data_IF_854456512925
#
_entry.id   IF_854456512925
#
_cell.length_a   1.000
_cell.length_b   1.000
_cell.length_c   1.000
_cell.angle_alpha   90.00
_cell.angle_beta   90.00
_cell.angle_gamma   90.00
#
_symmetry.space_group_name_H-M   'P 1'
#
loop_
_entity.id
_entity.type
_entity.pdbx_description
1 polymer ?
#
# COMPACT_ATOMS: atom_id res chain seq x y z
N UNK A 1 41.77 69.18 25.78
CA UNK A 1 41.03 68.20 24.78
C UNK A 1 40.88 66.85 25.58
N UNK A 2 40.10 66.07 25.81
CA UNK A 2 40.04 64.33 26.17
C UNK A 2 39.96 64.25 24.35
N UNK A 3 40.50 63.78 23.88
CA UNK A 3 40.10 62.47 22.44
C UNK A 3 39.61 61.71 23.07
N UNK A 4 38.58 60.94 23.48
CA UNK A 4 37.75 60.29 23.46
C UNK A 4 37.62 59.06 22.49
N UNK A 5 38.56 58.11 22.86
CA UNK A 5 38.66 56.53 22.37
C UNK A 5 37.92 55.83 22.80
N UNK A 6 36.88 55.70 22.08
CA UNK A 6 35.50 55.08 22.45
C UNK A 6 35.07 54.49 21.39
N UNK A 7 35.76 54.46 20.51
CA UNK A 7 35.11 53.92 19.04
C UNK A 7 35.42 52.91 18.40
N UNK A 8 36.62 52.27 19.57
CA UNK A 8 37.06 50.90 18.46
C UNK A 8 36.93 49.35 19.32
N UNK A 9 36.02 50.09 20.63
CA UNK A 9 35.74 48.37 21.35
C UNK A 9 34.51 48.35 20.95
N UNK A 10 33.40 49.37 20.54
CA UNK A 10 31.70 48.82 20.20
C UNK A 10 32.00 48.30 18.87
N UNK A 11 32.90 48.02 18.11
CA UNK A 11 32.93 48.12 16.49
C UNK A 11 32.95 46.20 16.62
N UNK A 12 33.86 45.73 17.69
CA UNK A 12 34.11 44.39 17.26
C UNK A 12 32.75 43.36 18.41
N UNK A 13 32.34 44.13 18.89
CA UNK A 13 30.79 43.67 19.22
C UNK A 13 29.76 43.11 18.42
N UNK A 14 29.60 44.22 18.04
CA UNK A 14 28.60 43.85 16.61
C UNK A 14 28.59 42.80 15.90
N UNK A 15 30.05 42.91 15.61
CA UNK A 15 30.32 41.66 14.39
C UNK A 15 30.41 40.39 14.79
N UNK A 16 30.61 40.14 16.22
CA UNK A 16 30.13 38.71 17.19
C UNK A 16 28.70 37.84 16.85
N UNK A 17 28.07 39.23 16.85
CA UNK A 17 26.64 38.58 17.81
C UNK A 17 25.72 38.36 16.48
N UNK A 18 26.16 38.44 15.25
CA UNK A 18 25.36 37.77 13.92
C UNK A 18 25.99 36.49 13.77
N UNK A 19 26.27 35.46 14.37
CA UNK A 19 26.28 34.38 14.32
C UNK A 19 25.71 33.20 14.74
N UNK A 20 24.02 33.51 14.40
CA UNK A 20 22.63 32.91 14.75
C UNK A 20 23.28 31.10 14.08
N UNK A 21 23.25 30.99 14.77
CA UNK A 21 23.08 29.31 14.77
C UNK A 21 21.45 29.10 13.76
N UNK A 22 22.19 28.73 12.84
CA UNK A 22 21.23 27.99 11.30
C UNK A 22 21.20 26.57 11.68
N UNK A 23 20.61 26.35 12.52
CA UNK A 23 20.07 25.11 13.12
C UNK A 23 18.63 24.57 12.31
N UNK A 24 19.35 23.75 11.02
CA UNK A 24 18.30 23.05 10.44
C UNK A 24 17.73 22.22 11.22
N UNK A 25 16.08 22.14 11.01
CA UNK A 25 15.40 21.96 11.47
C UNK A 25 15.19 20.28 10.42
N UNK A 26 16.07 18.89 10.49
CA UNK A 26 15.68 17.99 10.00
C UNK A 26 14.40 17.26 10.45
N UNK A 27 13.76 17.38 11.05
CA UNK A 27 12.79 16.93 11.61
C UNK A 27 11.77 15.99 10.19
N UNK A 28 11.34 15.49 9.40
CA UNK A 28 10.25 14.96 8.93
C UNK A 28 10.66 14.80 6.99
N UNK A 29 11.72 14.52 6.87
CA UNK A 29 11.79 14.19 5.68
C UNK A 29 11.58 12.15 5.46
N UNK A 30 10.76 11.85 4.75
CA UNK A 30 10.01 10.80 4.54
C UNK A 30 11.62 9.70 4.41
N UNK A 31 11.48 8.58 4.94
CA UNK A 31 12.66 8.06 5.15
C UNK A 31 12.57 6.85 4.40
N UNK A 32 11.37 6.39 4.03
CA UNK A 32 11.20 5.57 2.82
C UNK A 32 10.73 5.95 1.86
N UNK A 33 11.38 5.45 0.24
CA UNK A 33 10.48 5.75 -1.62
C UNK A 33 9.07 5.35 -1.09
N UNK A 34 8.47 6.30 -2.00
CA UNK A 34 6.75 6.11 -2.15
C UNK A 34 6.27 4.49 -2.54
N UNK A 35 5.31 4.07 -2.23
CA UNK A 35 4.81 2.59 -2.58
C UNK A 35 4.58 2.68 -3.60
N UNK A 36 5.09 1.18 -4.41
CA UNK A 36 5.01 0.91 -5.92
C UNK A 36 3.91 -0.05 -5.94
N UNK A 37 2.35 0.96 -6.17
CA UNK A 37 1.42 0.38 -6.31
C UNK A 37 1.53 -0.43 -8.01
N UNK A 38 1.34 0.39 -8.66
CA UNK A 38 2.19 -0.04 -10.29
C UNK A 38 2.43 -1.48 -10.17
N UNK A 39 3.67 -1.88 -9.73
CA UNK A 39 4.64 -2.98 -9.73
C UNK A 39 3.54 -4.11 -8.94
N UNK A 40 2.46 -3.79 -7.70
CA UNK A 40 1.46 -4.36 -7.18
C UNK A 40 0.21 -4.49 -8.12
N UNK A 41 -0.02 -4.01 -9.19
CA UNK A 41 -0.88 -3.92 -10.46
C UNK A 41 -0.82 -4.77 -11.28
N UNK A 42 0.32 -4.92 -11.68
CA UNK A 42 0.94 -5.63 -12.87
C UNK A 42 1.02 -7.02 -12.28
N UNK A 43 1.33 -7.36 -10.86
CA UNK A 43 1.47 -8.68 -10.19
C UNK A 43 0.10 -9.31 -10.19
N UNK A 44 -0.97 -8.91 -10.30
CA UNK A 44 -2.13 -9.07 -10.14
C UNK A 44 -2.66 -9.11 -11.46
N UNK A 45 -2.58 -8.47 -12.22
CA UNK A 45 -3.41 -8.39 -13.75
C UNK A 45 -2.57 -10.04 -14.54
N UNK A 46 -0.84 -10.41 -14.09
CA UNK A 46 -0.51 -11.27 -14.80
C UNK A 46 -1.06 -12.87 -14.27
N UNK A 47 -1.42 -12.77 -13.20
CA UNK A 47 -2.47 -13.87 -12.27
C UNK A 47 -3.63 -14.03 -12.93
N UNK A 48 -4.43 -12.67 -13.18
CA UNK A 48 -5.73 -12.52 -13.66
C UNK A 48 -6.26 -13.17 -15.25
N UNK A 49 -4.67 -13.38 -15.95
CA UNK A 49 -4.60 -13.36 -17.28
C UNK A 49 -3.84 -15.18 -17.37
N UNK A 50 -3.38 -15.68 -16.04
CA UNK A 50 -2.78 -17.12 -16.30
C UNK A 50 -3.59 -17.84 -16.14
N UNK A 51 -3.51 -19.51 -15.95
CA UNK A 51 -4.40 -20.35 -15.79
C UNK A 51 -5.17 -20.35 -14.64
N UNK A 52 -6.44 -20.85 -14.22
CA UNK A 52 -6.82 -21.19 -13.28
C UNK A 52 -5.72 -22.14 -12.19
N UNK A 53 -5.64 -22.02 -10.95
CA UNK A 53 -5.51 -22.76 -9.67
C UNK A 53 -3.63 -21.49 -9.60
N UNK A 54 -3.39 -20.82 -10.79
CA UNK A 54 -2.23 -20.22 -10.48
C UNK A 54 -2.38 -19.26 -9.44
N UNK A 55 -1.00 -19.11 -8.44
CA UNK A 55 -0.70 -18.62 -7.10
C UNK A 55 0.50 -17.75 -7.47
N UNK A 56 0.56 -16.52 -7.10
CA UNK A 56 1.67 -15.59 -6.70
C UNK A 56 2.23 -14.70 -5.39
N UNK A 57 2.85 -14.36 -4.68
CA UNK A 57 3.45 -13.98 -3.64
C UNK A 57 4.09 -12.63 -4.12
N UNK A 58 3.92 -11.19 -3.61
CA UNK A 58 4.61 -10.11 -3.54
C UNK A 58 4.77 -9.18 -2.48
N UNK A 59 5.74 -8.97 -2.04
CA UNK A 59 6.57 -8.06 -1.22
C UNK A 59 5.80 -7.17 -0.97
N UNK A 60 5.08 -6.38 -0.12
CA UNK A 60 4.27 -4.80 -0.41
C UNK A 60 5.33 -4.31 0.74
N UNK A 61 5.61 -2.95 0.59
CA UNK A 61 6.97 -1.98 1.28
C UNK A 61 5.36 -0.94 1.06
N UNK A 62 4.15 -0.96 1.95
CA UNK A 62 3.69 -0.14 2.21
C UNK A 62 3.32 -0.26 3.82
N UNK A 63 2.80 1.06 4.87
CA UNK A 63 1.81 0.57 6.07
C UNK A 63 0.47 0.59 5.99
N UNK A 64 -0.36 0.85 4.75
CA UNK A 64 -1.84 0.54 4.90
C UNK A 64 -1.74 0.34 3.36
N UNK A 65 -2.72 -0.08 3.28
CA UNK A 65 -3.50 -0.62 1.47
C UNK A 65 -5.20 -0.64 1.36
N UNK A 66 -5.29 -0.13 0.48
CA UNK A 66 -7.01 -0.42 0.46
C UNK A 66 -7.01 -1.02 -1.42
N UNK A 67 -7.66 -2.17 -1.25
CA UNK A 67 -8.43 -2.85 -2.15
C UNK A 67 -9.54 -2.76 -2.88
N UNK A 68 -9.91 -2.53 -3.78
CA UNK A 68 -11.47 -2.37 -4.76
C UNK A 68 -11.02 -3.30 -5.77
N UNK A 69 -12.23 -3.36 -6.44
CA UNK A 69 -12.60 -4.61 -7.50
C UNK A 69 -11.65 -4.31 -8.48
N UNK A 70 -10.89 -2.61 -8.59
CA UNK A 70 -10.28 -2.65 -10.15
C UNK A 70 -9.25 -1.18 -9.25
N UNK A 71 -9.01 -1.46 -8.34
CA UNK A 71 -7.83 -0.53 -8.07
C UNK A 71 -7.36 -0.93 -6.88
N UNK A 72 -6.07 -0.68 -6.84
CA UNK A 72 -4.84 -0.97 -5.19
C UNK A 72 -4.42 0.73 -5.03
N UNK A 73 -4.41 1.10 -3.95
CA UNK A 73 -3.77 2.24 -3.18
C UNK A 73 -2.55 1.86 -1.96
N UNK A 74 -1.73 2.04 -2.65
CA UNK A 74 -0.85 1.80 -1.07
C UNK A 74 -0.63 3.22 -0.20
N UNK A 75 0.07 3.17 1.07
CA UNK A 75 0.82 4.86 1.42
C UNK A 75 1.18 3.57 3.10
N UNK A 76 2.42 4.58 2.72
CA UNK A 76 3.49 5.07 4.00
C UNK A 76 3.94 5.99 3.69
N UNK A 77 4.95 6.66 4.55
CA UNK A 77 5.42 7.39 5.43
C UNK A 77 5.88 8.27 3.99
N UNK A 78 6.58 7.71 3.32
CA UNK A 78 7.26 8.51 1.57
C UNK A 78 5.78 8.87 0.80
N UNK A 79 4.28 8.40 1.12
CA UNK A 79 3.38 8.77 0.52
C UNK A 79 2.77 8.06 -0.40
N UNK A 80 1.47 8.15 -0.74
CA UNK A 80 0.17 7.21 -1.30
C UNK A 80 0.74 6.88 -2.94
N UNK A 81 0.70 6.03 -3.60
CA UNK A 81 0.37 5.64 -4.66
C UNK A 81 -0.57 4.67 -5.21
N UNK A 82 -1.07 4.82 -6.79
CA UNK A 82 -2.71 4.07 -6.62
C UNK A 82 -1.99 3.45 -8.15
N UNK A 83 -2.92 2.42 -8.38
CA UNK A 83 -2.62 1.70 -9.62
C UNK A 83 -4.24 1.19 -9.71
N UNK A 84 -4.32 1.45 -11.13
CA UNK A 84 -6.03 0.47 -11.60
C UNK A 84 -5.41 -0.60 -12.54
N UNK A 85 -6.31 -1.72 -12.35
CA UNK A 85 -6.34 -3.26 -12.29
C UNK A 85 -6.87 -3.30 -13.99
N UNK A 86 -6.60 -4.28 -14.39
CA UNK A 86 -6.99 -4.27 -16.05
C UNK A 86 -8.11 -5.01 -15.74
N UNK A 87 -7.98 -6.21 -15.17
CA UNK A 87 -9.31 -6.77 -15.04
C UNK A 87 -9.78 -6.82 -12.96
N UNK A 88 -11.02 -7.22 -13.23
CA UNK A 88 -11.90 -7.14 -11.82
C UNK A 88 -11.39 -8.00 -10.88
N UNK A 89 -10.96 -7.99 -9.61
CA UNK A 89 -10.86 -8.91 -8.95
C UNK A 89 -11.60 -8.58 -7.52
N UNK A 90 -11.54 -9.65 -7.03
CA UNK A 90 -11.89 -10.03 -5.65
C UNK A 90 -11.27 -9.90 -3.77
N UNK A 91 -11.55 -8.87 -3.21
CA UNK A 91 -10.71 -8.64 -2.29
C UNK A 91 -11.03 -10.04 -1.24
N UNK A 92 -10.46 -10.28 -0.41
CA UNK A 92 -9.97 -11.67 0.51
C UNK A 92 -10.86 -10.91 1.55
N UNK A 93 -11.72 -10.49 1.88
CA UNK A 93 -12.50 -9.97 3.15
C UNK A 93 -13.05 -10.84 3.99
N UNK A 94 -13.91 -12.07 3.27
CA UNK A 94 -14.37 -13.03 4.30
C UNK A 94 -13.60 -14.10 4.84
N UNK A 95 -13.68 -14.37 5.78
CA UNK A 95 -12.47 -15.96 6.25
C UNK A 95 -12.62 -17.00 5.29
N UNK A 96 -13.77 -17.10 4.79
CA UNK A 96 -14.12 -18.33 3.86
C UNK A 96 -13.10 -18.08 2.34
N UNK A 97 -13.10 -16.67 1.67
CA UNK A 97 -12.10 -16.23 0.74
C UNK A 97 -11.00 -16.09 1.31
N UNK A 98 -10.68 -15.96 2.42
CA UNK A 98 -9.30 -16.02 2.97
C UNK A 98 -8.49 -17.72 2.86
N UNK A 99 -9.33 -18.46 3.37
CA UNK A 99 -8.99 -19.64 3.65
C UNK A 99 -8.68 -20.17 2.45
N UNK A 100 -9.53 -19.96 0.90
CA UNK A 100 -9.17 -19.94 -0.38
C UNK A 100 -8.12 -19.26 -0.73
N UNK A 101 -7.58 -18.48 0.17
CA UNK A 101 -6.17 -17.68 -0.88
C UNK A 101 -5.15 -18.44 -0.15
N UNK A 102 -5.69 -18.75 1.35
CA UNK A 102 -4.37 -19.69 1.74
C UNK A 102 -4.56 -21.25 1.16
N UNK A 103 -4.35 -21.31 0.14
CA UNK A 103 -4.21 -22.71 -0.47
C UNK A 103 -5.36 -23.62 -0.74
N UNK A 104 -6.73 -23.52 0.23
CA UNK A 104 -7.47 -24.30 0.45
C UNK A 104 -8.47 -24.27 -0.87
N UNK A 105 -9.13 -25.51 -1.54
CA UNK A 105 -10.19 -25.37 -3.08
C UNK A 105 -11.63 -24.87 -2.30
N UNK A 106 -11.93 -24.11 -3.06
CA UNK A 106 -13.49 -23.98 -2.73
C UNK A 106 -14.46 -25.04 -2.20
N UNK A 107 -14.65 -25.80 -3.20
CA UNK A 107 -14.90 -27.07 -2.90
C UNK A 107 -15.13 -27.98 -1.23
N UNK A 108 -14.12 -26.97 -0.89
CA UNK A 108 -13.78 -27.49 1.08
C UNK A 108 -14.39 -26.31 2.14
N UNK A 109 -14.49 -25.34 1.11
CA UNK A 109 -14.47 -24.24 2.05
C UNK A 109 -16.31 -24.00 2.04
N UNK A 110 -16.83 -24.14 1.34
CA UNK A 110 -18.01 -23.79 0.52
C UNK A 110 -18.92 -24.68 0.43
N UNK A 111 -20.22 -24.82 0.82
CA UNK A 111 -20.77 -25.77 0.64
C UNK A 111 -21.79 -26.46 -0.45
N UNK A 112 -21.49 -24.99 -1.43
CA UNK A 112 -22.12 -25.20 -3.24
C UNK A 112 -21.45 -23.92 -3.87
N UNK A 113 -21.30 -24.42 -4.74
CA UNK A 113 -20.64 -23.35 -6.02
C UNK A 113 -21.74 -21.68 -5.92
N UNK A 114 -22.75 -21.79 -5.74
CA UNK A 114 -23.78 -20.64 -5.43
C UNK A 114 -23.41 -20.07 -4.09
N UNK A 115 -22.84 -20.34 -3.40
CA UNK A 115 -22.70 -20.15 -1.99
C UNK A 115 -21.06 -19.45 -2.11
N UNK A 116 -19.91 -19.83 -2.83
CA UNK A 116 -18.94 -19.34 -3.27
C UNK A 116 -19.26 -17.96 -4.49
N UNK A 117 -20.12 -17.92 -5.67
CA UNK A 117 -20.70 -17.02 -5.96
C UNK A 117 -21.01 -16.13 -5.44
N UNK A 118 -22.34 -16.14 -4.52
CA UNK A 118 -22.49 -15.06 -3.90
C UNK A 118 -21.70 -14.07 -3.12
N UNK A 119 -20.02 -15.24 -2.13
CA UNK A 119 -19.53 -14.65 -1.34
C UNK A 119 -18.73 -13.66 -2.17
N UNK A 120 -18.24 -14.26 -2.92
CA UNK A 120 -17.25 -13.19 -4.28
C UNK A 120 -18.12 -12.25 -5.26
N UNK A 121 -19.51 -11.90 -5.16
CA UNK A 121 -20.23 -11.03 -5.86
C UNK A 121 -20.40 -9.80 -4.34
N UNK A 122 -20.65 -10.28 -3.10
CA UNK A 122 -20.70 -9.37 -1.72
C UNK A 122 -19.12 -8.66 -1.58
N UNK A 123 -18.05 -9.81 -1.76
CA UNK A 123 -17.03 -9.14 -1.85
C UNK A 123 -16.46 -8.08 -2.56
N UNK A 124 -17.10 -8.10 -3.58
CA UNK A 124 -16.57 -7.04 -4.79
C UNK A 124 -17.16 -5.87 -4.99
N UNK A 125 -18.62 -5.86 -3.90
CA UNK A 125 -19.72 -4.75 -4.12
C UNK A 125 -19.38 -4.19 -2.37
N UNK A 126 -18.60 -4.79 -1.62
CA UNK A 126 -18.17 -4.40 -0.49
C UNK A 126 -17.10 -2.86 -0.53
N UNK A 127 -17.43 -1.99 0.20
CA UNK A 127 -16.56 -0.60 0.43
C UNK A 127 -15.27 -1.06 0.74
N UNK A 128 -14.24 -0.29 0.15
CA UNK A 128 -12.84 -0.48 0.02
C UNK A 128 -12.54 0.42 1.30
N UNK A 129 -12.03 -0.13 2.44
CA UNK A 129 -11.42 0.94 3.61
C UNK A 129 -9.87 0.45 3.78
N UNK A 130 -8.99 1.58 3.68
CA UNK A 130 -7.97 1.44 4.26
C UNK A 130 -7.79 0.64 5.81
N UNK A 131 -6.79 -0.23 5.26
CA UNK A 131 -6.12 -1.29 6.43
C UNK A 131 -4.53 -1.51 7.00
N UNK A 132 -4.34 -2.30 7.32
CA UNK A 132 -2.85 -2.66 7.62
C UNK A 132 -2.10 -3.52 6.27
N UNK A 133 -1.28 -2.93 5.68
CA UNK A 133 -0.96 -3.89 4.44
C UNK A 133 -0.55 -5.03 4.93
N UNK A 134 -0.45 -5.58 4.43
CA UNK A 134 0.22 -7.51 4.28
C UNK A 134 1.39 -7.51 4.29
N UNK A 135 2.56 -7.83 5.36
CA UNK A 135 3.80 -8.35 4.22
C UNK A 135 4.11 -8.56 3.01
N UNK A 136 3.17 -9.59 2.46
CA UNK A 136 3.46 -10.03 1.56
C UNK A 136 1.79 -10.71 0.83
N UNK A 137 1.60 -9.54 -0.37
CA UNK A 137 0.45 -10.02 -1.19
C UNK A 137 0.51 -10.87 -1.58
N UNK A 138 -0.68 -11.97 -1.36
CA UNK A 138 -1.19 -13.20 -2.09
C UNK A 138 -2.11 -12.94 -2.80
N UNK A 139 -2.00 -13.23 -4.51
CA UNK A 139 -3.17 -13.65 -5.61
C UNK A 139 -2.97 -15.16 -6.20
N UNK A 140 -4.59 -15.16 -5.91
CA UNK A 140 -4.69 -16.54 -6.48
C UNK A 140 -6.13 -16.65 -7.61
N UNK A 141 -5.79 -17.25 -8.38
CA UNK A 141 -6.50 -17.63 -10.00
C UNK A 141 -7.61 -18.75 -9.53
N UNK A 142 -8.63 -18.69 -9.39
CA UNK A 142 -10.00 -19.69 -8.68
C UNK A 142 -11.04 -20.04 -10.33
N UNK A 143 -10.82 -20.62 -10.51
CA UNK A 143 -11.83 -21.39 -11.10
C UNK A 143 -12.89 -22.57 -10.22
N UNK A 144 -14.34 -22.08 -10.27
CA UNK A 144 -14.80 -23.38 -9.06
C UNK A 144 -16.70 -22.86 -9.83
N UNK A 145 -16.92 -24.27 -9.98
CA UNK A 145 -18.87 -24.01 -10.07
C UNK A 145 -19.20 -23.13 -11.09
N UNK A 146 -18.46 -22.74 -12.10
CA UNK A 146 -18.63 -21.87 -13.26
C UNK A 146 -18.31 -20.16 -13.17
N UNK A 147 -18.09 -20.14 -11.53
CA UNK A 147 -17.52 -18.74 -10.99
C UNK A 147 -15.77 -19.08 -11.38
N UNK A 148 -15.48 -18.01 -12.22
CA UNK A 148 -13.88 -17.76 -12.70
C UNK A 148 -13.34 -16.23 -12.18
N UNK A 149 -12.68 -16.62 -11.26
CA UNK A 149 -11.88 -14.96 -10.26
C UNK A 149 -10.80 -15.06 -10.31
N UNK A 150 -9.77 -14.04 -9.62
CA UNK A 150 -8.83 -13.87 -8.93
C UNK A 150 -8.89 -12.94 -7.78
N UNK A 151 -8.80 -13.69 -6.68
CA UNK A 151 -8.90 -13.20 -5.47
C UNK A 151 -7.59 -12.88 -5.18
N UNK A 152 -7.36 -11.90 -4.17
CA UNK A 152 -6.10 -10.97 -3.91
C UNK A 152 -6.55 -10.37 -2.11
N UNK A 153 -5.39 -10.93 -1.72
CA UNK A 153 -5.53 -10.52 0.18
C UNK A 153 -4.03 -10.54 1.00
#
# INVERSE_FOLDING_TARGET
MFETHVDTLYLWVGLGTVSVAVLGILVGLPTTAPPDATGAAATIDEITTSPAGSVTHRGLIADKWLLTSREIRLRNDGGTATARLIRAVVPARTDQLRTVLDRKRPAVVYDSPDAFRRDVRAARNTDADWRPAPDRLTVRHVAWGGTDVTIVG
#
